data_IF_707822094997
#
_entry.id   IF_707822094997
#
_cell.length_a   1.000
_cell.length_b   1.000
_cell.length_c   1.000
_cell.angle_alpha   90.00
_cell.angle_beta   90.00
_cell.angle_gamma   90.00
#
_symmetry.space_group_name_H-M   'P 1'
#
loop_
_entity.id
_entity.type
_entity.pdbx_description
1 polymer ?
#
# COMPACT_ATOMS: atom_id res chain seq x y z
N UNK A 1 13.61 11.78 -6.08
CA UNK A 1 14.67 10.88 -5.55
C UNK A 1 15.42 11.50 -5.28
N UNK A 2 15.81 11.22 -3.88
CA UNK A 2 17.12 12.11 -2.56
C UNK A 2 17.70 11.28 -1.81
N UNK A 3 19.28 10.91 -2.04
CA UNK A 3 20.18 10.11 -1.60
C UNK A 3 20.61 11.15 -0.39
N UNK A 4 20.79 10.28 0.53
CA UNK A 4 21.60 11.25 1.79
C UNK A 4 22.54 10.90 2.65
N UNK A 5 23.78 10.70 2.89
CA UNK A 5 25.03 9.90 3.57
C UNK A 5 24.33 9.14 4.81
N UNK A 6 24.52 8.32 5.18
CA UNK A 6 23.97 8.09 6.72
C UNK A 6 25.19 7.39 7.54
N UNK A 7 25.25 7.65 8.83
CA UNK A 7 26.17 7.44 9.11
C UNK A 7 26.90 6.09 9.92
N UNK A 8 26.48 5.18 8.97
CA UNK A 8 26.64 3.57 8.72
C UNK A 8 28.16 2.96 8.26
N UNK A 9 28.22 2.29 9.01
CA UNK A 9 29.36 1.29 8.36
C UNK A 9 29.29 0.19 7.04
N UNK A 10 27.63 0.36 7.34
CA UNK A 10 27.08 -0.89 6.30
C UNK A 10 26.40 -0.33 5.12
N UNK A 11 26.15 0.94 5.27
CA UNK A 11 25.68 1.13 4.79
C UNK A 11 25.52 3.09 4.23
N UNK A 12 26.21 3.13 3.09
CA UNK A 12 26.89 4.48 3.34
C UNK A 12 26.07 5.73 3.31
N UNK A 13 24.74 5.45 2.21
CA UNK A 13 23.90 6.21 2.31
C UNK A 13 22.40 5.38 1.98
N UNK A 14 21.12 5.96 1.63
CA UNK A 14 20.23 5.72 1.68
C UNK A 14 19.98 6.62 0.64
N UNK A 15 18.40 5.84 0.01
CA UNK A 15 17.77 7.08 -1.19
C UNK A 15 16.00 6.91 -0.77
N UNK A 16 15.49 7.98 -0.74
CA UNK A 16 14.23 8.44 -0.15
C UNK A 16 13.33 9.18 -1.68
N UNK A 17 12.10 9.40 -1.50
CA UNK A 17 11.72 10.04 -2.24
C UNK A 17 11.75 11.35 -1.24
N UNK A 18 11.75 12.50 -2.37
CA UNK A 18 11.91 14.04 -1.59
C UNK A 18 10.63 14.53 -1.72
N UNK A 19 10.14 14.49 -3.07
CA UNK A 19 8.30 15.15 -3.02
C UNK A 19 8.03 14.67 -4.06
N UNK A 20 6.82 14.95 -4.45
CA UNK A 20 5.95 14.28 -5.66
C UNK A 20 5.61 15.62 -6.39
N UNK A 21 6.25 16.15 -7.32
CA UNK A 21 5.57 17.60 -8.24
C UNK A 21 4.49 17.21 -9.21
N UNK A 22 3.27 17.95 -9.06
CA UNK A 22 2.53 17.33 -10.37
C UNK A 22 3.02 18.73 -10.93
N UNK A 23 3.26 18.39 -12.33
CA UNK A 23 3.62 19.11 -13.66
C UNK A 23 3.09 18.92 -14.45
N UNK A 24 2.20 19.75 -15.57
CA UNK A 24 1.57 19.68 -16.88
C UNK A 24 3.24 19.02 -17.85
N UNK A 25 3.64 19.56 -17.48
CA UNK A 25 5.17 19.31 -18.24
C UNK A 25 5.40 17.92 -19.28
N UNK A 26 5.55 17.83 -20.49
CA UNK A 26 5.41 16.72 -20.65
C UNK A 26 6.89 15.41 -20.13
N UNK A 27 6.60 14.37 -20.40
CA UNK A 27 8.06 13.64 -19.98
C UNK A 27 9.17 13.52 -20.66
N UNK A 28 9.99 14.15 -19.82
CA UNK A 28 11.43 14.25 -20.29
C UNK A 28 12.46 13.04 -19.46
N UNK A 29 13.71 12.98 -20.40
CA UNK A 29 14.74 12.24 -19.45
C UNK A 29 14.65 12.74 -17.87
N UNK A 30 15.19 11.61 -17.03
CA UNK A 30 15.87 12.15 -15.90
C UNK A 30 16.47 12.94 -15.73
N UNK A 31 16.85 14.00 -14.81
CA UNK A 31 17.94 14.95 -14.46
C UNK A 31 18.80 14.67 -12.67
N UNK A 32 19.26 15.44 -12.90
CA UNK A 32 20.07 15.38 -11.36
C UNK A 32 20.08 17.03 -11.34
N UNK A 33 19.38 17.20 -10.00
CA UNK A 33 18.78 18.95 -9.92
C UNK A 33 20.16 19.28 -8.92
N UNK A 34 20.65 18.14 -7.97
CA UNK A 34 21.69 18.24 -7.24
C UNK A 34 22.82 17.52 -7.18
N UNK A 35 23.70 17.32 -7.19
CA UNK A 35 24.78 16.81 -6.56
C UNK A 35 26.44 16.93 -5.57
N UNK A 36 25.59 17.23 -4.15
CA UNK A 36 27.02 17.21 -3.40
C UNK A 36 27.46 16.56 -2.36
N UNK A 37 28.27 16.47 -1.74
CA UNK A 37 28.74 15.52 -0.71
C UNK A 37 27.50 15.07 0.71
N UNK A 38 26.91 16.21 0.27
CA UNK A 38 25.71 15.72 1.56
C UNK A 38 24.22 15.41 1.20
N UNK A 39 24.38 15.82 -0.05
CA UNK A 39 22.65 15.29 -0.47
C UNK A 39 23.06 15.14 -2.30
N UNK A 40 22.77 14.11 -2.59
CA UNK A 40 22.35 14.36 -4.21
C UNK A 40 20.81 14.06 -4.33
N UNK A 41 20.12 14.86 -5.31
CA UNK A 41 18.48 15.25 -5.78
C UNK A 41 18.46 14.76 -7.26
N UNK A 42 18.12 14.16 -7.34
CA UNK A 42 17.54 13.75 -8.99
C UNK A 42 15.61 13.70 -9.19
N UNK A 43 15.32 14.07 -10.18
CA UNK A 43 14.09 14.07 -10.52
C UNK A 43 13.87 13.78 -11.79
N UNK A 44 12.72 12.81 -12.01
CA UNK A 44 11.87 11.53 -12.63
C UNK A 44 11.02 11.78 -12.92
N UNK A 45 11.06 13.11 -14.23
CA UNK A 45 9.72 13.55 -15.08
C UNK A 45 8.91 12.12 -15.60
N UNK A 46 7.24 12.30 -16.06
CA UNK A 46 7.14 11.07 -16.92
C UNK A 46 5.89 10.37 -15.85
N UNK A 47 6.14 9.73 -14.53
CA UNK A 47 5.02 9.15 -13.80
C UNK A 47 3.72 10.11 -13.95
N UNK A 48 2.74 9.04 -14.69
CA UNK A 48 1.34 9.63 -14.56
C UNK A 48 0.66 9.02 -13.32
N UNK A 49 -0.51 9.91 -12.95
CA UNK A 49 -1.08 10.06 -11.66
C UNK A 49 -2.25 9.45 -12.58
N UNK A 50 -3.39 8.39 -12.35
CA UNK A 50 -4.71 8.24 -12.91
C UNK A 50 -5.41 7.77 -11.52
N UNK A 51 -6.70 8.08 -11.32
CA UNK A 51 -7.87 7.59 -10.48
C UNK A 51 -9.10 6.97 -11.71
N UNK A 52 -8.69 5.44 -10.68
CA UNK A 52 -9.81 4.57 -11.26
C UNK A 52 -10.82 4.25 -10.15
N UNK A 53 -12.04 3.92 -10.50
CA UNK A 53 -13.32 4.41 -9.86
C UNK A 53 -13.69 2.63 -9.16
N UNK A 54 -12.99 1.58 -9.49
CA UNK A 54 -12.70 0.33 -9.09
C UNK A 54 -11.53 0.42 -7.94
N UNK A 55 -10.51 1.27 -7.56
CA UNK A 55 -9.82 1.74 -6.82
C UNK A 55 -10.03 2.52 -5.17
N UNK A 56 -12.17 3.31 -5.63
CA UNK A 56 -12.37 4.19 -4.82
C UNK A 56 -12.08 3.58 -3.18
N UNK A 57 -11.85 2.51 -3.00
CA UNK A 57 -12.02 1.81 -1.28
C UNK A 57 -10.61 2.03 -1.40
N UNK A 58 -9.27 1.93 -1.89
CA UNK A 58 -8.11 2.10 -1.68
C UNK A 58 -7.91 3.90 -1.28
N UNK A 59 -8.50 4.70 -2.51
CA UNK A 59 -8.33 5.82 -1.79
C UNK A 59 -9.13 6.12 -0.33
N UNK A 60 -10.33 5.79 -0.31
CA UNK A 60 -10.87 6.37 1.01
C UNK A 60 -10.10 5.62 2.04
N UNK A 61 -9.41 4.35 1.95
CA UNK A 61 -8.48 3.93 3.45
C UNK A 61 -7.22 4.81 3.50
N UNK A 62 -6.95 5.09 2.34
CA UNK A 62 -5.61 6.41 2.50
C UNK A 62 -5.91 7.64 3.06
N UNK A 63 -7.35 8.14 2.94
CA UNK A 63 -7.72 9.51 3.49
C UNK A 63 -8.06 8.98 4.88
N UNK A 64 -8.60 8.01 5.34
CA UNK A 64 -9.21 7.57 6.34
C UNK A 64 -8.17 7.20 7.41
N UNK A 65 -6.82 7.35 7.00
CA UNK A 65 -5.15 6.65 8.03
C UNK A 65 -5.43 8.25 8.91
N UNK A 66 -6.12 9.03 8.51
CA UNK A 66 -5.93 10.43 9.71
C UNK A 66 -3.92 10.90 8.50
N UNK A 67 -3.69 10.39 8.18
CA UNK A 67 -2.07 10.68 7.30
C UNK A 67 -2.10 10.55 6.10
N UNK A 68 -3.04 10.89 5.24
CA UNK A 68 -2.78 10.45 4.15
C UNK A 68 -1.50 10.91 3.19
N UNK A 69 -1.23 10.36 1.78
CA UNK A 69 0.11 9.90 2.12
C UNK A 69 -0.11 9.77 -0.03
N UNK A 70 1.44 9.83 -1.03
CA UNK A 70 1.33 9.58 -1.67
C UNK A 70 2.01 7.93 -1.53
N UNK A 71 2.17 7.20 -2.31
CA UNK A 71 2.84 5.59 -2.17
C UNK A 71 3.67 5.69 -3.70
N UNK A 72 4.99 5.61 -3.58
CA UNK A 72 5.73 5.80 -4.38
C UNK A 72 6.61 4.50 -4.55
N UNK A 73 6.24 3.76 -5.77
CA UNK A 73 7.01 2.35 -5.63
C UNK A 73 8.76 2.55 -6.04
N UNK A 74 9.44 2.12 -6.19
CA UNK A 74 10.93 2.36 -6.66
C UNK A 74 11.74 1.13 -6.38
N UNK A 75 12.82 1.30 -7.48
CA UNK A 75 13.64 0.25 -7.48
C UNK A 75 15.09 0.73 -7.49
N UNK A 76 15.86 0.11 -7.15
CA UNK A 76 17.44 0.24 -7.95
C UNK A 76 17.78 0.14 -9.58
N UNK A 77 17.98 0.65 -9.82
CA UNK A 77 18.93 1.03 -11.29
C UNK A 77 20.55 1.05 -11.08
N UNK A 78 21.46 0.03 -11.00
CA UNK A 78 22.56 0.66 -10.92
C UNK A 78 22.84 1.04 -9.42
N UNK A 79 23.43 2.30 -9.32
CA UNK A 79 23.75 2.96 -8.08
C UNK A 79 22.25 4.20 -7.93
N UNK A 80 21.24 4.20 -8.67
CA UNK A 80 20.06 5.40 -8.86
C UNK A 80 18.77 4.45 -8.18
N UNK A 81 18.32 5.28 -7.27
CA UNK A 81 16.33 4.85 -7.26
C UNK A 81 15.84 5.58 -8.30
N UNK A 82 14.99 4.82 -8.77
CA UNK A 82 14.08 5.03 -9.55
C UNK A 82 12.97 5.13 -9.54
N UNK A 83 11.98 5.64 -9.41
CA UNK A 83 10.51 5.77 -9.16
C UNK A 83 10.18 4.88 -10.35
N UNK A 84 9.37 4.33 -9.93
CA UNK A 84 8.15 2.98 -11.33
C UNK A 84 6.92 3.50 -11.36
N UNK A 85 6.18 3.75 -10.39
CA UNK A 85 4.83 4.20 -9.94
C UNK A 85 4.46 5.32 -8.37
N UNK A 86 3.31 6.05 -8.70
CA UNK A 86 3.02 6.34 -7.74
C UNK A 86 1.64 6.74 -7.84
N UNK A 87 1.09 6.26 -7.14
CA UNK A 87 -0.09 5.49 -6.62
C UNK A 87 -1.11 6.53 -4.92
N UNK A 88 -2.08 6.69 -5.21
CA UNK A 88 -3.30 7.09 -3.82
C UNK A 88 -3.37 6.21 -3.43
N UNK A 89 -3.91 5.01 -3.45
CA UNK A 89 -4.65 3.17 -3.23
C UNK A 89 -3.84 2.90 -2.46
N UNK A 90 -4.41 3.16 -0.93
CA UNK A 90 -3.67 1.92 -0.24
C UNK A 90 -3.58 0.44 -0.44
N UNK A 91 -4.83 0.03 -1.40
CA UNK A 91 -4.44 -1.13 -1.42
C UNK A 91 -3.63 -1.11 -2.72
N UNK A 92 -3.54 -1.16 -4.04
CA UNK A 92 -2.40 -1.00 -4.77
C UNK A 92 -1.03 -1.07 -4.17
N UNK A 93 -0.53 0.21 -3.50
CA UNK A 93 0.63 -0.41 -2.47
C UNK A 93 0.58 -1.26 -1.55
N UNK A 94 -0.23 -1.63 -0.86
CA UNK A 94 -0.31 -3.39 -0.07
C UNK A 94 -0.06 -4.29 -1.35
N UNK A 95 -0.70 -4.20 -2.51
CA UNK A 95 -0.37 -5.72 -3.28
C UNK A 95 1.26 -5.40 -4.11
N UNK A 96 1.39 -3.93 -3.91
CA UNK A 96 2.97 -3.94 -4.42
C UNK A 96 4.22 -4.66 -3.05
N UNK A 97 3.95 -4.14 -1.91
CA UNK A 97 4.13 -4.22 -0.79
C UNK A 97 4.42 -5.95 -0.92
N UNK A 98 3.51 -6.44 -1.12
CA UNK A 98 2.72 -7.99 -0.71
C UNK A 98 3.75 -9.10 -1.80
N UNK A 99 3.98 -8.05 -3.13
CA UNK A 99 4.66 -7.98 -4.48
C UNK A 99 6.01 -8.45 -3.91
N UNK A 100 7.13 -7.54 -2.70
CA UNK A 100 8.11 -7.50 -2.42
C UNK A 100 8.46 -6.24 -3.10
N UNK A 101 8.55 -5.33 -3.65
CA UNK A 101 7.87 -4.13 -4.05
C UNK A 101 8.69 -2.57 -2.63
N UNK A 102 9.70 -2.42 -3.23
CA UNK A 102 9.99 -1.33 -2.29
C UNK A 102 8.66 -0.33 -2.26
N UNK A 103 8.42 0.42 -1.46
CA UNK A 103 6.96 1.51 -1.68
C UNK A 103 7.77 2.66 0.02
N UNK A 104 7.74 3.71 -0.30
CA UNK A 104 7.86 4.48 0.48
C UNK A 104 6.63 5.71 0.31
N UNK A 105 6.65 6.72 1.22
CA UNK A 105 5.58 7.49 1.47
C UNK A 105 6.13 8.98 1.79
N UNK A 106 5.21 9.63 1.10
CA UNK A 106 5.00 11.60 1.48
C UNK A 106 4.08 11.70 1.69
N UNK A 107 3.61 12.69 2.55
CA UNK A 107 2.51 13.42 2.75
C UNK A 107 1.85 13.90 1.25
N UNK A 108 0.36 13.99 1.51
CA UNK A 108 -0.20 14.57 0.62
C UNK A 108 -0.29 16.41 1.24
N UNK A 109 -0.44 17.12 -0.02
CA UNK A 109 -1.02 18.36 -0.18
C UNK A 109 -2.01 18.53 0.06
N UNK A 110 -2.85 19.44 0.72
CA UNK A 110 -4.27 19.76 1.09
C UNK A 110 -4.65 19.84 0.12
N UNK A 111 -4.27 20.22 -1.38
CA UNK A 111 -5.39 20.37 -2.63
C UNK A 111 -5.54 19.07 -3.10
N UNK A 112 -5.29 17.89 -3.18
CA UNK A 112 -4.47 16.67 -3.29
C UNK A 112 -5.92 16.06 -2.78
N UNK A 113 -5.77 16.10 -1.30
CA UNK A 113 -6.34 15.28 -0.51
C UNK A 113 -7.97 15.67 -0.90
N UNK A 114 -8.23 17.25 -0.82
CA UNK A 114 -9.50 17.54 -1.46
C UNK A 114 -10.20 17.02 -2.85
N UNK A 115 -9.17 17.04 -4.03
CA UNK A 115 -9.60 16.15 -5.01
C UNK A 115 -9.66 14.60 -4.78
N UNK A 116 -9.01 14.08 -3.75
CA UNK A 116 -9.09 12.45 -4.04
C UNK A 116 -10.48 12.45 -3.14
N UNK A 117 -10.93 13.34 -1.88
CA UNK A 117 -12.37 13.46 -1.50
C UNK A 117 -13.65 13.30 -2.08
N UNK A 118 -13.17 14.25 -3.05
CA UNK A 118 -14.08 14.44 -3.92
C UNK A 118 -14.42 13.53 -4.84
N UNK A 119 -13.46 12.62 -5.82
CA UNK A 119 -13.47 11.34 -6.28
C UNK A 119 -13.76 10.04 -5.24
N UNK A 120 -13.50 10.04 -4.27
CA UNK A 120 -14.11 9.06 -3.00
C UNK A 120 -15.73 9.17 -2.98
N UNK A 121 -15.98 10.77 -2.61
CA UNK A 121 -17.47 11.04 -2.86
C UNK A 121 -18.27 10.23 -3.38
N UNK A 122 -17.83 10.90 -5.06
CA UNK A 122 -18.88 10.14 -6.17
C UNK A 122 -18.49 8.85 -6.28
N UNK A 123 -17.64 8.25 -6.32
CA UNK A 123 -17.32 6.68 -6.76
C UNK A 123 -17.13 6.19 -5.29
N UNK A 124 -16.85 6.05 -4.41
CA UNK A 124 -16.77 4.72 -3.38
C UNK A 124 -17.83 4.64 -2.55
N UNK A 125 -18.48 2.83 -2.58
CA UNK A 125 -20.25 3.00 -2.55
C UNK A 125 -19.30 1.91 -1.10
N UNK A 126 -19.72 1.97 -0.06
CA UNK A 126 -19.37 1.06 1.12
C UNK A 126 -19.97 -0.17 1.23
N UNK A 127 -19.50 -1.04 0.93
CA UNK A 127 -21.05 -2.80 0.74
C UNK A 127 -20.92 -2.37 2.61
N UNK A 128 -22.25 -2.68 2.59
CA UNK A 128 -23.09 -3.18 4.04
C UNK A 128 -21.72 -4.43 4.26
N UNK A 129 -21.46 -4.47 5.95
CA UNK A 129 -20.89 -5.62 6.41
C UNK A 129 -21.74 -6.54 6.35
N UNK A 130 -22.15 -7.68 5.25
CA UNK A 130 -22.52 -9.06 6.13
C UNK A 130 -22.31 -9.55 7.16
N UNK A 131 -23.22 -9.39 8.33
CA UNK A 131 -23.20 -10.36 9.27
C UNK A 131 -22.41 -11.92 8.69
N UNK A 132 -20.89 -11.88 9.74
CA UNK A 132 -20.05 -13.39 8.98
C UNK A 132 -21.39 -14.32 10.13
N UNK A 133 -22.08 -15.06 9.26
CA UNK A 133 -22.71 -16.18 9.90
C UNK A 133 -21.51 -17.00 10.56
N UNK A 134 -21.97 -17.32 11.90
CA UNK A 134 -21.13 -18.32 12.59
C UNK A 134 -21.12 -19.44 12.04
N UNK A 135 -20.29 -20.23 11.55
CA UNK A 135 -20.39 -21.81 11.20
C UNK A 135 -20.81 -21.89 12.10
N UNK A 136 -22.20 -22.87 11.88
CA UNK A 136 -22.51 -23.14 12.96
C UNK A 136 -21.95 -25.04 12.98
N UNK A 137 -21.47 -24.83 14.69
CA UNK A 137 -20.62 -26.20 14.57
C UNK A 137 -21.95 -27.14 14.61
N UNK A 138 -22.06 -28.28 13.45
CA UNK A 138 -22.88 -29.12 13.54
C UNK A 138 -22.36 -30.31 14.26
N UNK A 139 -21.65 -30.22 14.33
CA UNK A 139 -20.33 -31.43 15.39
C UNK A 139 -20.92 -32.10 16.12
N UNK A 140 -21.99 -31.48 17.21
CA UNK A 140 -22.76 -32.31 18.22
C UNK A 140 -23.46 -33.18 17.90
N UNK A 141 -23.86 -33.89 16.96
CA UNK A 141 -25.03 -34.58 16.69
C UNK A 141 -23.54 -36.19 16.35
N UNK A 142 -22.75 -35.54 15.85
CA UNK A 142 -21.50 -36.87 15.59
C UNK A 142 -20.59 -37.20 17.09
N UNK A 143 -20.25 -36.27 17.92
CA UNK A 143 -19.89 -36.65 18.93
C UNK A 143 -21.28 -37.43 19.90
N UNK A 144 -22.36 -37.05 19.93
CA UNK A 144 -23.10 -37.63 20.61
C UNK A 144 -23.68 -39.28 19.80
N UNK A 145 -23.41 -39.31 18.69
CA UNK A 145 -23.36 -41.16 18.08
C UNK A 145 -22.37 -41.72 18.75
N UNK A 146 -20.80 -40.85 18.80
CA UNK A 146 -19.77 -41.79 18.92
C UNK A 146 -19.82 -42.39 20.68
N UNK A 147 -20.46 -41.53 21.66
CA UNK A 147 -20.47 -41.74 23.16
C UNK A 147 -21.52 -42.73 23.19
N UNK A 148 -22.48 -42.17 22.60
CA UNK A 148 -23.73 -43.88 22.43
C UNK A 148 -23.31 -45.33 21.73
N UNK A 149 -21.93 -45.00 21.66
CA UNK A 149 -21.42 -46.09 20.68
C UNK A 149 -20.75 -46.86 21.86
N UNK A 150 -19.88 -46.44 22.47
CA UNK A 150 -18.92 -46.56 23.54
C UNK A 150 -19.28 -46.92 25.09
N UNK A 151 -20.59 -46.40 24.90
CA UNK A 151 -21.63 -46.94 25.59
C UNK A 151 -22.21 -48.84 26.19
N UNK A 152 -22.22 -48.81 25.03
CA UNK A 152 -22.99 -50.56 24.45
C UNK A 152 -22.25 -51.43 24.53
N UNK A 153 -20.96 -51.18 25.29
CA UNK A 153 -19.30 -52.18 25.03
C UNK A 153 -19.65 -52.62 26.59
N UNK A 154 -20.06 -52.16 27.48
CA UNK A 154 -19.84 -52.32 29.04
C UNK A 154 -20.32 -53.47 29.59
N UNK A 155 -21.51 -53.57 28.94
CA UNK A 155 -22.57 -54.23 29.74
C UNK A 155 -22.86 -56.13 29.22
N UNK A 156 -21.94 -56.72 29.53
CA UNK A 156 -21.87 -58.02 28.52
C UNK A 156 -20.69 -58.84 29.36
N UNK A 157 -21.05 -58.89 31.02
CA UNK A 157 -20.49 -59.93 31.55
C UNK A 157 -21.52 -60.18 32.79
#
# INVERSE_FOLDING_TARGET
MQRKPLKSAWQPFQWLPAEVVLSPLPACAPCCLRDDPSETLWLYPGLSLRLYSDEAEGYFLNLDSGSPCWFIMWRMDGELAVPLTVTLSYNEAARLMDGGEQVDTLPLPAAVVERLGAFVAEYYRPQPKGKRRRPSFEGGAAVQQMAGAEGMVRDGR
#
